data_IF_783923359926
#
_entry.id   IF_783923359926
#
_cell.length_a   1.000
_cell.length_b   1.000
_cell.length_c   1.000
_cell.angle_alpha   90.00
_cell.angle_beta   90.00
_cell.angle_gamma   90.00
#
_symmetry.space_group_name_H-M   'P 1'
#
loop_
_entity.id
_entity.type
_entity.pdbx_description
1 polymer ?
#
# COMPACT_ATOMS: atom_id res chain seq x y z
N UNK A 1 -21.06 -13.11 5.71
CA UNK A 1 -20.86 -11.58 5.04
C UNK A 1 -20.00 -10.86 5.82
N UNK A 2 -18.76 -10.54 5.31
CA UNK A 2 -17.45 -9.61 6.17
C UNK A 2 -17.98 -8.63 6.02
N UNK A 3 -18.15 -8.06 7.43
CA UNK A 3 -18.90 -6.21 7.02
C UNK A 3 -17.66 -5.54 7.36
N UNK A 4 -16.47 -5.46 6.49
CA UNK A 4 -15.10 -5.12 6.48
C UNK A 4 -14.53 -4.37 5.55
N UNK A 5 -13.68 -3.72 5.51
CA UNK A 5 -12.85 -3.36 4.29
C UNK A 5 -11.82 -4.83 4.15
N UNK A 6 -11.80 -5.54 2.92
CA UNK A 6 -11.10 -6.60 2.32
C UNK A 6 -9.57 -6.45 2.48
N UNK A 7 -9.33 -5.44 2.51
CA UNK A 7 -7.48 -4.78 2.79
C UNK A 7 -7.55 -3.46 3.30
N UNK A 8 -6.72 -2.95 4.82
CA UNK A 8 -6.63 -1.73 5.86
C UNK A 8 -4.80 -1.79 5.62
N UNK A 9 -4.40 -1.06 5.67
CA UNK A 9 -3.23 -0.43 5.44
C UNK A 9 -3.26 1.32 6.22
N UNK A 10 -2.38 1.18 7.19
CA UNK A 10 -2.35 2.59 8.01
C UNK A 10 -1.17 3.39 8.29
N UNK A 11 -0.43 4.28 7.55
CA UNK A 11 0.81 4.36 7.93
C UNK A 11 1.84 3.80 7.76
N UNK A 12 1.82 3.00 6.36
CA UNK A 12 2.68 1.88 6.08
C UNK A 12 4.39 2.74 6.01
N UNK A 13 5.54 2.61 6.89
CA UNK A 13 6.33 2.46 6.42
C UNK A 13 7.89 1.66 6.04
N UNK A 14 8.18 1.40 4.84
CA UNK A 14 8.96 0.14 4.57
C UNK A 14 9.91 0.80 3.29
N UNK A 15 11.30 -0.03 3.78
CA UNK A 15 11.89 0.25 2.46
C UNK A 15 12.89 -1.59 2.40
N UNK A 16 13.50 -1.71 1.56
CA UNK A 16 14.31 -3.18 1.86
C UNK A 16 15.61 -2.81 2.64
N UNK A 17 16.32 -1.16 2.80
CA UNK A 17 17.57 -1.63 3.26
C UNK A 17 17.38 -0.91 4.74
N UNK A 18 18.16 -1.11 5.74
CA UNK A 18 18.07 -0.41 7.04
C UNK A 18 17.77 1.27 6.74
N UNK A 19 17.59 1.74 7.08
CA UNK A 19 17.13 3.45 7.10
C UNK A 19 17.47 4.34 5.93
N UNK A 20 16.44 3.36 4.66
CA UNK A 20 16.00 3.50 3.54
C UNK A 20 14.54 3.16 3.05
N UNK A 21 13.39 4.44 3.58
CA UNK A 21 12.12 4.29 3.26
C UNK A 21 11.67 4.44 1.59
N UNK A 22 11.42 3.51 1.64
CA UNK A 22 10.81 3.74 0.13
C UNK A 22 9.44 3.77 0.29
N UNK A 23 8.13 3.55 1.26
CA UNK A 23 7.07 3.66 1.66
C UNK A 23 7.51 5.00 2.99
N UNK A 24 6.23 5.89 3.19
CA UNK A 24 7.40 6.99 3.53
C UNK A 24 5.52 7.34 4.47
N UNK A 25 4.70 6.55 5.04
CA UNK A 25 3.72 6.65 5.68
C UNK A 25 2.44 6.57 4.43
N UNK A 26 1.87 5.34 4.03
CA UNK A 26 1.16 4.70 3.05
C UNK A 26 -0.05 4.14 3.57
N UNK A 27 -1.11 5.45 3.20
CA UNK A 27 -2.32 4.60 3.91
C UNK A 27 -3.34 4.11 2.92
N UNK A 28 -3.85 2.67 2.67
CA UNK A 28 -4.53 2.35 1.55
C UNK A 28 -5.59 1.29 2.65
N UNK A 29 -7.22 1.53 1.64
CA UNK A 29 -8.06 0.71 2.27
C UNK A 29 -9.10 0.47 0.78
N UNK A 30 -9.17 -0.99 0.60
CA UNK A 30 -9.78 -1.53 -0.38
C UNK A 30 -11.36 -2.34 0.65
N UNK A 31 -12.27 -1.80 -0.26
CA UNK A 31 -13.79 -2.13 0.10
C UNK A 31 -13.86 -3.50 -0.96
N UNK A 32 -14.68 -3.93 -0.26
CA UNK A 32 -15.43 -5.33 -0.57
C UNK A 32 -16.04 -5.27 -2.31
N UNK A 33 -15.07 -5.74 -3.56
CA UNK A 33 -15.65 -5.56 -4.57
C UNK A 33 -15.05 -4.46 -5.74
N UNK A 34 -14.07 -3.64 -5.05
CA UNK A 34 -13.35 -2.74 -5.57
C UNK A 34 -11.93 -2.71 -6.76
N UNK A 35 -11.69 -2.88 -7.54
CA UNK A 35 -10.66 -3.56 -8.55
C UNK A 35 -10.09 -1.55 -8.36
N UNK A 36 -8.37 -1.88 -7.55
CA UNK A 36 -7.42 -1.04 -7.20
C UNK A 36 -6.62 -1.07 -8.58
N UNK A 37 -6.22 -0.07 -9.12
CA UNK A 37 -4.85 -0.37 -9.92
C UNK A 37 -3.61 0.96 -8.85
N UNK A 38 -2.45 0.57 -9.04
CA UNK A 38 -1.53 1.06 -8.18
C UNK A 38 -0.59 1.42 -9.44
N UNK A 39 -0.67 2.94 -9.43
CA UNK A 39 0.23 3.20 -11.06
C UNK A 39 1.03 4.30 -10.44
N UNK A 40 2.30 4.49 -11.12
CA UNK A 40 3.38 5.54 -10.88
C UNK A 40 4.68 5.19 -11.97
N UNK A 41 5.26 5.95 -12.01
CA UNK A 41 6.90 5.90 -12.65
C UNK A 41 7.73 4.59 -11.86
N UNK A 42 8.44 4.23 -12.72
CA UNK A 42 9.49 3.31 -11.88
C UNK A 42 10.32 4.04 -10.70
N UNK A 43 10.64 2.96 -9.52
CA UNK A 43 11.16 3.54 -8.06
C UNK A 43 10.14 4.29 -7.16
N UNK A 44 8.74 4.57 -7.99
CA UNK A 44 7.52 5.28 -7.14
C UNK A 44 7.11 4.26 -5.76
N UNK A 45 7.94 2.94 -5.70
CA UNK A 45 7.73 2.14 -4.25
C UNK A 45 6.44 1.23 -4.41
N UNK A 46 5.54 1.22 -5.88
CA UNK A 46 4.55 0.66 -6.04
C UNK A 46 4.47 -1.00 -5.94
N UNK A 47 5.73 -1.90 -6.19
CA UNK A 47 5.86 -3.28 -5.68
C UNK A 47 6.71 -3.50 -4.02
N UNK A 48 6.71 -2.26 -3.70
CA UNK A 48 7.01 -2.05 -2.09
C UNK A 48 5.67 -1.65 -1.35
N UNK A 49 4.35 -1.27 -1.96
CA UNK A 49 3.37 -1.47 -1.54
C UNK A 49 2.39 -2.72 -1.53
N UNK A 50 3.05 -3.81 -2.44
CA UNK A 50 2.28 -5.17 -2.92
C UNK A 50 2.91 -6.28 -2.83
#
# INVERSE_FOLDING_TARGET
MTTGPVLAATGVVAGYLPGVDILRGVDLLVEPGQLVGVIGPNGAGKSTLI
#
